data_IF_307725462401
#
_entry.id   IF_307725462401
#
_cell.length_a   1.000
_cell.length_b   1.000
_cell.length_c   1.000
_cell.angle_alpha   90.00
_cell.angle_beta   90.00
_cell.angle_gamma   90.00
#
_symmetry.space_group_name_H-M   'P 1'
#
loop_
_entity.id
_entity.type
_entity.pdbx_description
1 polymer ?
#
# COMPACT_ATOMS: atom_id res chain seq x y z
N UNK A 1 37.70 43.22 -26.60
CA UNK A 1 36.75 42.36 -26.84
C UNK A 1 36.84 40.92 -26.86
N UNK A 2 37.15 40.11 -25.67
CA UNK A 2 35.36 39.20 -25.48
C UNK A 2 35.21 38.53 -26.51
N UNK A 3 34.94 37.11 -26.31
CA UNK A 3 34.61 36.24 -25.54
C UNK A 3 35.58 34.87 -25.54
N UNK A 4 35.46 34.51 -23.77
CA UNK A 4 36.24 32.88 -23.98
C UNK A 4 34.76 32.40 -23.74
N UNK A 5 34.51 31.12 -24.61
CA UNK A 5 33.49 30.87 -24.18
C UNK A 5 33.94 29.25 -23.85
N UNK A 6 33.60 29.51 -22.49
CA UNK A 6 33.26 27.86 -21.53
C UNK A 6 32.35 27.07 -22.02
N UNK A 7 33.02 25.56 -22.05
CA UNK A 7 32.08 24.31 -22.59
C UNK A 7 31.77 24.10 -20.80
N UNK A 8 30.33 24.35 -20.45
CA UNK A 8 30.00 23.37 -19.33
C UNK A 8 29.42 22.05 -19.79
N UNK A 9 30.28 20.96 -19.37
CA UNK A 9 30.30 19.83 -19.92
C UNK A 9 28.99 19.52 -18.37
N UNK A 10 27.80 19.33 -18.66
CA UNK A 10 27.01 18.95 -17.61
C UNK A 10 26.56 17.51 -17.74
N UNK A 11 27.59 16.74 -17.32
CA UNK A 11 26.67 15.04 -17.30
C UNK A 11 25.79 14.74 -16.33
N UNK A 12 24.34 15.02 -17.24
CA UNK A 12 22.94 14.33 -16.41
C UNK A 12 23.72 12.95 -16.16
N UNK A 13 23.42 12.68 -15.14
CA UNK A 13 22.99 10.95 -14.98
C UNK A 13 21.59 10.72 -15.13
N UNK A 14 21.22 10.52 -16.23
CA UNK A 14 19.81 10.32 -16.87
C UNK A 14 19.47 8.76 -15.60
N UNK A 15 18.94 8.92 -14.83
CA UNK A 15 18.74 7.44 -14.31
C UNK A 15 16.91 7.45 -14.73
N UNK A 16 16.55 6.64 -16.11
CA UNK A 16 15.70 6.05 -16.23
C UNK A 16 15.41 4.91 -15.71
N UNK A 17 14.28 5.44 -14.58
CA UNK A 17 13.16 4.53 -14.16
C UNK A 17 12.02 4.00 -15.21
N UNK A 18 12.31 2.80 -15.44
CA UNK A 18 11.52 2.04 -16.39
C UNK A 18 10.26 1.90 -15.72
N UNK A 19 9.21 2.97 -15.58
CA UNK A 19 7.54 2.38 -15.20
C UNK A 19 6.88 1.67 -15.95
N UNK A 20 6.71 0.54 -16.35
CA UNK A 20 6.11 -0.22 -17.01
C UNK A 20 4.44 0.25 -16.41
N UNK A 21 3.74 0.71 -17.78
CA UNK A 21 2.03 1.36 -17.14
C UNK A 21 1.37 0.14 -17.87
N UNK A 22 0.78 -0.49 -16.36
CA UNK A 22 -0.03 -1.49 -17.06
C UNK A 22 -1.32 -0.59 -17.54
N UNK A 23 -2.15 -1.17 -18.51
CA UNK A 23 -3.50 -0.78 -18.62
C UNK A 23 -4.47 -1.54 -17.77
N UNK A 24 -4.91 -0.82 -16.35
CA UNK A 24 -6.18 -1.66 -15.77
C UNK A 24 -6.92 -1.59 -16.66
N UNK A 25 -8.07 -2.92 -16.61
CA UNK A 25 -9.54 -2.68 -16.66
C UNK A 25 -10.11 -2.48 -15.26
N UNK A 26 -10.72 -1.72 -15.36
CA UNK A 26 -11.77 -1.59 -14.25
C UNK A 26 -13.09 -2.27 -14.12
N UNK A 27 -12.88 -3.83 -13.39
CA UNK A 27 -13.85 -4.74 -13.09
C UNK A 27 -14.21 -4.14 -11.39
N UNK A 28 -15.11 -4.09 -11.14
CA UNK A 28 -15.72 -3.88 -9.76
C UNK A 28 -15.78 -5.53 -9.32
N UNK A 29 -14.68 -5.18 -7.69
CA UNK A 29 -14.66 -7.02 -6.75
C UNK A 29 -16.09 -6.87 -5.91
N UNK A 30 -17.38 -7.10 -5.85
CA UNK A 30 -18.26 -7.76 -5.61
C UNK A 30 -17.60 -8.47 -4.14
N UNK A 31 -16.27 -8.22 -3.33
CA UNK A 31 -15.56 -8.64 -2.67
C UNK A 31 -14.71 -7.75 -2.20
N UNK A 32 -14.55 -7.75 -0.77
CA UNK A 32 -13.82 -6.75 0.03
C UNK A 32 -12.61 -5.95 -0.76
N UNK A 33 -12.44 -4.61 -0.71
CA UNK A 33 -10.99 -4.09 -1.70
C UNK A 33 -9.58 -4.66 -1.13
N UNK A 34 -8.85 -5.27 -1.42
CA UNK A 34 -7.34 -5.66 -0.94
C UNK A 34 -6.73 -4.21 -1.63
N UNK A 35 -5.94 -3.84 -0.72
CA UNK A 35 -4.36 -3.01 -0.96
C UNK A 35 -3.50 -3.58 -0.43
N UNK A 36 -1.80 -3.67 -1.04
CA UNK A 36 -0.61 -3.66 -0.52
C UNK A 36 -0.15 -2.09 -0.97
N UNK A 37 0.55 -2.50 0.16
CA UNK A 37 1.55 -0.62 0.04
C UNK A 37 2.93 -0.94 0.70
N UNK A 38 4.28 -0.40 0.22
CA UNK A 38 5.04 0.28 0.44
C UNK A 38 6.08 1.13 0.54
N UNK A 39 6.87 1.41 1.80
CA UNK A 39 7.61 2.20 1.62
C UNK A 39 9.06 2.08 1.60
N UNK A 40 10.13 3.39 1.34
CA UNK A 40 11.47 3.21 1.53
C UNK A 40 11.64 4.56 1.94
N UNK A 41 12.59 4.34 3.47
CA UNK A 41 13.09 5.78 3.80
C UNK A 41 14.42 5.97 3.54
N UNK A 42 14.65 7.75 3.65
CA UNK A 42 15.53 8.45 3.05
C UNK A 42 17.06 7.85 3.67
N UNK A 43 16.70 6.62 5.09
CA UNK A 43 18.06 5.83 5.12
C UNK A 43 18.09 4.24 5.08
N UNK A 44 17.43 3.93 3.64
CA UNK A 44 17.29 3.16 3.15
C UNK A 44 16.51 1.53 3.40
N UNK A 45 15.83 1.71 4.76
CA UNK A 45 14.92 0.94 5.84
C UNK A 45 13.79 1.20 4.54
N UNK A 46 12.85 -0.20 4.75
CA UNK A 46 12.05 -0.56 3.66
C UNK A 46 10.84 -1.23 4.57
N UNK A 47 9.60 -0.78 4.14
CA UNK A 47 8.23 -1.78 4.92
C UNK A 47 7.85 -2.01 3.68
N UNK A 48 6.42 -2.96 4.11
CA UNK A 48 5.61 -3.60 3.30
C UNK A 48 4.48 -3.90 3.95
N UNK A 49 3.08 -3.65 3.63
CA UNK A 49 2.13 -4.40 4.12
C UNK A 49 0.79 -4.49 3.33
N UNK A 50 0.04 -4.91 4.17
CA UNK A 50 -1.80 -4.62 3.48
C UNK A 50 -2.79 -4.54 4.06
N UNK A 51 -3.50 -3.89 3.77
CA UNK A 51 -4.71 -3.40 4.06
C UNK A 51 -5.97 -3.69 3.40
N UNK A 52 -7.41 -3.98 4.06
CA UNK A 52 -8.36 -4.84 3.47
C UNK A 52 -10.02 -4.22 3.98
N UNK A 53 -10.73 -3.57 3.00
CA UNK A 53 -12.21 -2.90 3.66
C UNK A 53 -13.21 -3.45 2.96
N UNK A 54 -14.73 -3.66 3.24
CA UNK A 54 -15.78 -4.76 2.50
C UNK A 54 -16.08 -3.64 1.52
N UNK A 55 -16.82 -4.89 0.55
CA UNK A 55 -16.99 -4.07 -0.08
C UNK A 55 -18.22 -3.26 -0.06
N UNK A 56 -18.43 -2.06 -0.92
CA UNK A 56 -19.60 -1.01 -0.85
C UNK A 56 -18.95 0.21 0.62
N UNK A 57 -17.59 -0.14 0.93
CA UNK A 57 -17.20 0.90 1.79
C UNK A 57 -17.16 2.17 1.48
N UNK A 58 -16.93 3.56 2.00
CA UNK A 58 -17.24 4.98 1.25
C UNK A 58 -15.79 4.99 0.58
N UNK A 59 -15.68 5.81 -0.21
CA UNK A 59 -14.15 6.60 -0.68
C UNK A 59 -12.96 7.08 0.06
N UNK A 60 -13.83 7.16 1.32
CA UNK A 60 -13.06 8.15 2.21
C UNK A 60 -12.64 6.75 2.80
N UNK A 61 -12.17 6.33 4.06
CA UNK A 61 -12.29 5.40 5.33
C UNK A 61 -11.13 5.93 6.00
N UNK A 62 -11.81 6.52 7.56
CA UNK A 62 -10.71 6.71 8.61
C UNK A 62 -11.27 6.02 9.60
N UNK A 63 -10.47 5.45 10.18
CA UNK A 63 -10.10 4.64 11.44
C UNK A 63 -9.39 4.96 12.58
N UNK A 64 -9.55 5.14 13.66
CA UNK A 64 -8.86 5.73 14.92
C UNK A 64 -8.69 4.79 16.83
N UNK A 65 -7.61 4.76 16.40
CA UNK A 65 -7.46 3.58 18.48
C UNK A 65 -7.68 2.47 18.06
N UNK A 66 -7.84 1.68 19.05
CA UNK A 66 -8.07 0.03 19.51
C UNK A 66 -9.64 -0.13 19.66
N UNK A 67 -9.98 -1.49 19.18
CA UNK A 67 -10.90 -1.66 19.55
C UNK A 67 -11.64 -2.11 17.90
N UNK A 68 -12.98 -2.18 17.93
CA UNK A 68 -14.08 -2.56 16.59
C UNK A 68 -13.73 -1.13 15.60
N UNK A 69 -13.51 -1.75 13.99
CA UNK A 69 -13.10 -0.20 13.08
C UNK A 69 -14.55 0.06 12.49
N UNK A 70 -14.89 0.54 11.48
CA UNK A 70 -15.94 0.77 10.83
C UNK A 70 -15.83 -0.35 9.63
N UNK A 71 -14.53 0.18 9.09
CA UNK A 71 -14.53 -0.09 7.73
C UNK A 71 -13.13 -1.30 7.37
N UNK A 72 -12.02 -0.80 8.14
CA UNK A 72 -10.96 -1.58 8.14
C UNK A 72 -10.76 -2.81 8.27
N UNK A 73 -11.03 -3.83 7.46
CA UNK A 73 -11.39 -5.52 8.07
C UNK A 73 -9.73 -6.04 8.38
N UNK A 74 -8.19 -6.07 7.75
CA UNK A 74 -7.24 -6.27 8.17
C UNK A 74 -6.77 -4.86 8.11
N UNK A 75 -5.16 -4.80 9.04
CA UNK A 75 -3.92 -4.06 8.54
C UNK A 75 -2.45 -4.66 9.37
N UNK A 76 -1.66 -4.53 8.32
CA UNK A 76 0.00 -5.68 8.52
C UNK A 76 0.71 -4.46 8.56
N UNK A 77 1.81 -4.67 9.00
CA UNK A 77 2.98 -4.16 8.71
C UNK A 77 4.30 -4.82 8.31
N UNK A 78 5.11 -4.83 7.67
CA UNK A 78 6.80 -5.49 7.53
C UNK A 78 7.80 -4.56 7.66
N UNK A 79 8.74 -4.30 8.65
CA UNK A 79 9.70 -3.65 8.13
C UNK A 79 10.93 -4.20 8.32
N UNK A 80 11.76 -3.80 7.43
CA UNK A 80 13.31 -4.28 6.98
C UNK A 80 14.35 -3.29 6.91
N UNK A 81 15.41 -3.67 7.58
CA UNK A 81 16.74 -3.42 7.67
C UNK A 81 17.19 -2.70 6.07
N UNK A 82 18.04 -1.72 5.74
CA UNK A 82 18.94 -1.46 4.57
C UNK A 82 19.72 -2.32 4.03
N UNK A 83 19.76 -3.52 4.93
CA UNK A 83 20.09 -4.83 3.87
C UNK A 83 19.10 -6.07 3.71
N UNK A 84 17.98 -5.80 3.26
CA UNK A 84 16.67 -6.66 3.53
C UNK A 84 16.46 -7.72 4.40
N UNK A 85 16.97 -7.73 5.85
CA UNK A 85 16.74 -8.07 7.03
C UNK A 85 15.45 -8.23 7.55
N UNK A 86 14.48 -9.10 7.87
CA UNK A 86 13.09 -8.71 8.33
C UNK A 86 14.02 -7.95 9.69
N UNK A 87 13.16 -6.95 9.98
CA UNK A 87 12.98 -6.62 11.78
C UNK A 87 12.02 -6.83 12.48
N UNK A 88 10.52 -7.21 11.99
CA UNK A 88 9.63 -7.10 12.58
C UNK A 88 8.13 -7.11 11.69
N UNK A 89 7.40 -7.81 12.24
CA UNK A 89 6.28 -7.66 11.46
C UNK A 89 5.26 -8.24 12.10
N UNK A 90 4.09 -7.26 11.94
CA UNK A 90 2.61 -7.77 13.22
C UNK A 90 1.17 -7.40 12.41
N UNK A 91 0.02 -7.87 12.30
CA UNK A 91 -1.59 -7.26 12.14
C UNK A 91 -1.44 -6.26 13.64
N UNK A 92 -1.61 -5.20 13.49
CA UNK A 92 -2.88 -4.27 14.02
C UNK A 92 -3.70 -3.99 13.76
N UNK A 93 -4.97 -4.86 12.63
CA UNK A 93 -6.04 -4.76 12.72
C UNK A 93 -6.05 -6.59 11.95
N UNK A 94 -7.05 -6.94 12.87
CA UNK A 94 -8.10 -8.12 12.27
C UNK A 94 -8.98 -8.87 12.94
N UNK A 95 -9.60 -8.95 11.32
CA UNK A 95 -11.39 -9.46 11.40
C UNK A 95 -12.06 -7.88 12.25
N UNK A 96 -11.54 -6.92 11.56
CA UNK A 96 -12.44 -5.57 11.60
C UNK A 96 -11.90 -4.78 13.26
N UNK A 97 -10.93 -5.26 13.70
CA UNK A 97 -10.82 -4.79 15.57
C UNK A 97 -9.13 -4.70 15.53
N UNK A 98 -8.96 -3.68 16.01
CA UNK A 98 -7.36 -3.18 16.24
C UNK A 98 -7.17 -3.47 17.27
N UNK A 99 -6.02 -3.83 17.39
CA UNK A 99 -4.92 -4.27 18.81
C UNK A 99 -3.87 -3.40 18.73
N UNK A 100 -4.19 -1.87 18.23
CA UNK A 100 -2.81 -0.93 17.76
C UNK A 100 -3.84 0.61 18.76
N UNK A 101 -3.55 0.91 19.94
CA UNK A 101 -4.06 1.94 20.64
C UNK A 101 -3.83 3.31 20.10
N UNK A 102 -3.06 3.28 19.38
CA UNK A 102 -2.37 4.27 18.71
C UNK A 102 -2.90 4.27 16.87
N UNK A 103 -3.74 3.08 16.28
CA UNK A 103 -4.10 3.10 15.49
C UNK A 103 -4.38 4.70 14.75
N UNK A 104 -3.74 5.64 13.62
CA UNK A 104 -4.56 6.05 12.67
C UNK A 104 -4.18 5.69 11.42
N UNK A 105 -5.51 5.99 10.61
CA UNK A 105 -5.76 5.59 9.23
C UNK A 105 -6.46 6.38 8.64
N UNK A 106 -5.81 7.14 7.42
CA UNK A 106 -6.62 7.84 6.75
C UNK A 106 -6.25 7.62 5.17
N UNK A 107 -7.23 6.95 4.54
CA UNK A 107 -7.26 6.47 2.90
C UNK A 107 -8.31 7.17 2.20
N UNK A 108 -7.80 7.45 0.98
CA UNK A 108 -8.87 7.57 0.04
C UNK A 108 -8.76 6.77 -1.18
N UNK A 109 -10.04 6.03 -1.44
CA UNK A 109 -9.98 4.59 -2.62
C UNK A 109 -9.65 5.26 -4.06
N UNK A 110 -10.18 6.78 -4.31
CA UNK A 110 -10.33 7.14 -5.59
C UNK A 110 -9.02 7.98 -6.02
N UNK A 111 -8.19 8.33 -4.83
CA UNK A 111 -6.94 8.50 -5.42
C UNK A 111 -5.99 7.65 -5.02
N UNK A 112 -5.94 6.81 -4.53
CA UNK A 112 -5.45 5.38 -3.83
C UNK A 112 -4.14 6.35 -2.74
N UNK A 113 -4.68 6.73 -1.94
CA UNK A 113 -3.77 8.04 -1.29
C UNK A 113 -3.67 7.60 0.27
N UNK A 114 -3.16 7.66 1.05
CA UNK A 114 -2.85 7.39 2.49
C UNK A 114 -2.28 9.13 2.97
N UNK A 115 -3.52 9.26 3.85
CA UNK A 115 -3.07 10.83 3.98
C UNK A 115 -2.50 10.77 5.46
N UNK A 116 -3.66 9.98 6.39
CA UNK A 116 -3.13 9.38 7.48
C UNK A 116 -2.21 8.22 7.97
N UNK A 117 -1.45 7.57 8.65
CA UNK A 117 -1.24 6.21 8.63
C UNK A 117 -0.07 6.28 10.29
N UNK A 118 -0.68 5.55 10.93
CA UNK A 118 -0.01 5.20 11.97
C UNK A 118 -0.55 3.71 11.76
N UNK A 119 0.74 2.85 12.08
CA UNK A 119 0.47 0.94 12.26
C UNK A 119 2.55 0.69 12.56
N UNK A 120 2.34 -0.14 13.56
CA UNK A 120 3.18 -0.91 14.18
C UNK A 120 3.42 -2.26 13.95
N UNK A 121 4.84 -2.94 14.19
CA UNK A 121 4.47 -3.93 14.12
C UNK A 121 4.72 -4.92 16.02
N UNK A 122 4.06 -3.86 16.30
CA UNK A 122 3.80 -4.45 18.50
C UNK A 122 2.98 -5.36 17.88
N UNK A 123 3.75 -6.67 18.67
CA UNK A 123 2.71 -8.17 19.09
C UNK A 123 3.17 -8.60 20.30
N UNK A 124 2.73 -9.38 21.28
CA UNK A 124 3.30 -9.70 22.48
C UNK A 124 4.59 -10.57 21.89
N UNK A 125 5.42 -9.89 22.84
CA UNK A 125 6.82 -10.58 22.47
C UNK A 125 7.71 -9.62 21.34
N UNK A 126 7.46 -8.48 20.58
CA UNK A 126 8.09 -7.81 20.03
C UNK A 126 8.67 -6.71 20.81
N UNK A 127 10.09 -6.57 21.38
CA UNK A 127 10.63 -6.08 21.87
C UNK A 127 11.89 -6.42 20.94
N UNK A 128 12.87 -4.91 20.52
CA UNK A 128 11.94 -3.82 19.85
C UNK A 128 10.72 -3.80 19.04
N UNK A 129 10.11 -3.28 18.80
CA UNK A 129 8.87 -3.25 17.96
C UNK A 129 8.94 -1.63 16.70
N UNK A 130 8.70 -2.01 15.71
CA UNK A 130 8.72 -0.89 14.86
C UNK A 130 7.66 -0.25 14.64
N UNK A 131 7.40 1.39 14.12
CA UNK A 131 5.80 1.66 13.77
C UNK A 131 6.49 3.16 12.58
N UNK A 132 5.86 3.30 11.72
CA UNK A 132 5.64 3.84 10.89
C UNK A 132 4.35 5.12 10.86
N UNK A 133 4.96 6.59 11.35
CA UNK A 133 3.88 7.58 11.52
C UNK A 133 3.63 8.93 11.47
N UNK A 134 2.85 9.06 10.28
CA UNK A 134 2.91 10.84 9.97
C UNK A 134 1.97 11.57 11.68
N UNK A 135 1.83 10.68 11.98
CA UNK A 135 1.05 11.98 13.29
C UNK A 135 2.60 11.93 14.38
N UNK A 136 3.49 11.63 14.38
CA UNK A 136 4.63 11.87 15.48
C UNK A 136 5.84 12.72 14.94
N UNK A 137 6.32 13.09 15.35
CA UNK A 137 7.48 14.20 14.70
C UNK A 137 8.62 13.56 14.67
N UNK A 138 9.97 13.63 13.97
CA UNK A 138 10.83 12.86 14.09
C UNK A 138 11.69 12.40 15.78
N UNK A 139 10.79 13.64 16.43
CA UNK A 139 11.68 12.96 17.98
C UNK A 139 10.88 12.13 18.57
N UNK A 140 9.42 11.61 17.99
CA UNK A 140 9.10 10.52 18.96
C UNK A 140 7.83 11.26 19.61
N UNK A 141 7.59 12.14 19.24
CA UNK A 141 6.43 13.08 20.09
C UNK A 141 4.99 12.98 19.09
N UNK A 142 4.07 12.56 19.93
CA UNK A 142 2.58 13.29 18.99
C UNK A 142 2.19 14.09 18.45
N UNK A 143 2.11 14.26 17.24
CA UNK A 143 2.07 15.77 16.83
C UNK A 143 0.14 16.28 17.81
N UNK A 144 -0.11 17.88 17.50
CA UNK A 144 -1.52 17.76 18.01
C UNK A 144 -2.52 17.63 16.84
N UNK A 145 -4.17 17.34 17.64
CA UNK A 145 -4.71 16.90 17.10
C UNK A 145 -5.02 17.77 15.55
N UNK A 146 -5.32 16.85 14.22
CA UNK A 146 -5.35 17.27 13.17
C UNK A 146 -4.38 17.95 12.68
N UNK A 147 -3.27 17.62 13.24
CA UNK A 147 -1.78 17.79 12.49
C UNK A 147 -1.11 16.50 11.83
N UNK A 148 -0.72 16.83 10.98
CA UNK A 148 -0.02 15.62 10.20
C UNK A 148 1.78 16.48 9.86
N UNK A 149 2.82 15.12 9.68
CA UNK A 149 4.00 15.17 9.23
C UNK A 149 3.69 15.58 7.67
N UNK A 150 4.72 16.39 6.97
CA UNK A 150 5.22 16.68 5.53
C UNK A 150 5.13 15.09 4.90
N UNK A 151 5.90 13.88 5.86
CA UNK A 151 6.72 12.32 5.44
C UNK A 151 6.01 11.45 7.10
N UNK A 152 5.92 10.12 6.98
CA UNK A 152 6.03 9.26 7.38
C UNK A 152 7.31 8.59 8.27
N UNK A 153 7.54 9.36 9.19
CA UNK A 153 8.64 8.76 9.86
C UNK A 153 8.73 7.30 10.55
N UNK A 154 9.72 6.81 10.29
CA UNK A 154 9.80 5.32 10.70
C UNK A 154 10.86 4.99 12.32
N UNK A 155 10.29 4.56 13.21
CA UNK A 155 10.72 4.27 14.35
C UNK A 155 11.08 3.20 15.06
N UNK A 156 11.80 2.79 15.85
CA UNK A 156 11.95 1.71 16.62
C UNK A 156 11.39 1.94 18.47
N UNK A 157 10.78 1.05 18.67
CA UNK A 157 10.58 1.36 20.10
C UNK A 157 11.23 0.17 20.87
N UNK A 158 11.79 0.17 22.12
CA UNK A 158 12.36 -0.79 23.18
C UNK A 158 11.88 -0.28 24.51
N UNK A 159 11.66 -1.66 25.16
CA UNK A 159 10.99 -1.02 26.79
C UNK A 159 12.51 -0.89 27.43
N UNK A 160 13.38 -1.12 27.08
CA UNK A 160 14.83 -0.60 27.31
C UNK A 160 15.51 0.46 26.95
N UNK A 161 15.47 0.95 25.91
CA UNK A 161 15.96 2.41 25.47
C UNK A 161 15.27 3.42 24.88
N UNK A 162 13.84 2.90 24.91
CA UNK A 162 12.68 3.79 24.04
C UNK A 162 12.28 3.98 22.58
N UNK A 163 12.20 5.00 22.31
CA UNK A 163 12.12 5.44 20.64
C UNK A 163 13.12 5.92 20.12
N UNK A 164 13.41 5.42 18.64
CA UNK A 164 14.60 6.15 18.10
C UNK A 164 13.79 5.70 16.56
N UNK A 165 14.54 7.35 16.38
CA UNK A 165 14.29 7.08 15.12
C UNK A 165 14.97 6.91 13.56
N UNK A 166 14.54 6.37 12.57
CA UNK A 166 15.25 5.50 11.74
C UNK A 166 15.36 5.82 10.49
N UNK A 167 14.22 6.69 10.09
CA UNK A 167 14.03 7.65 8.64
C UNK A 167 12.54 8.24 8.21
N UNK A 168 12.79 8.75 6.96
CA UNK A 168 11.14 9.12 6.98
C UNK A 168 11.59 8.98 5.27
N UNK A 169 10.01 8.67 5.18
CA UNK A 169 9.43 9.08 3.83
C UNK A 169 8.37 9.99 3.13
N UNK A 170 8.52 10.65 2.37
CA UNK A 170 7.21 11.56 1.56
C UNK A 170 6.04 10.75 1.54
N UNK A 171 5.63 9.54 1.01
CA UNK A 171 4.91 9.14 0.53
C UNK A 171 4.96 7.52 0.92
N UNK A 172 3.84 6.62 0.93
CA UNK A 172 3.47 5.40 1.12
C UNK A 172 3.10 5.18 -0.28
N UNK A 173 3.39 4.09 -0.67
CA UNK A 173 2.94 3.72 -2.37
C UNK A 173 1.85 2.79 -1.90
N UNK A 174 0.86 2.93 -2.43
CA UNK A 174 -0.57 2.16 -2.34
C UNK A 174 -0.78 1.44 -3.40
N UNK A 175 -1.34 0.10 -3.89
CA UNK A 175 -1.50 -0.57 -4.80
C UNK A 175 -3.03 -1.80 -4.51
N UNK A 176 -3.82 -1.41 -5.53
CA UNK A 176 -5.20 -1.86 -5.29
C UNK A 176 -4.38 -3.62 -5.68
N UNK A 177 -5.02 -4.60 -5.00
CA UNK A 177 -4.61 -6.22 -5.48
C UNK A 177 -6.09 -6.65 -6.15
N UNK A 178 -5.76 -6.28 -7.95
CA UNK A 178 -6.65 -6.88 -8.50
C UNK A 178 -7.53 -8.00 -7.75
N UNK A 179 -8.32 -8.62 -7.93
CA UNK A 179 -9.06 -9.70 -7.86
C UNK A 179 -9.28 -10.35 -9.15
N UNK A 180 -8.76 -11.16 -9.35
CA UNK A 180 -8.53 -12.50 -10.82
C UNK A 180 -10.42 -12.84 -10.44
N UNK A 181 -10.36 -11.98 -12.12
CA UNK A 181 -11.95 -12.43 -12.69
C UNK A 181 -12.70 -13.39 -12.37
N UNK A 182 -13.55 -14.32 -11.43
CA UNK A 182 -13.84 -15.18 -11.78
C UNK A 182 -13.83 -15.82 -13.35
N UNK A 183 -13.56 -16.46 -14.14
CA UNK A 183 -14.28 -17.04 -15.40
C UNK A 183 -15.46 -17.12 -16.07
N UNK A 184 -16.06 -15.90 -15.77
CA UNK A 184 -17.29 -15.87 -16.71
C UNK A 184 -16.64 -16.19 -17.86
N UNK A 185 -17.60 -17.54 -17.98
CA UNK A 185 -17.92 -18.02 -20.03
C UNK A 185 -17.27 -18.72 -20.69
N UNK A 186 -16.22 -19.45 -20.00
CA UNK A 186 -15.61 -20.61 -21.17
C UNK A 186 -16.97 -21.47 -21.17
N UNK A 187 -18.19 -21.45 -21.25
CA UNK A 187 -19.28 -22.50 -21.47
C UNK A 187 -19.81 -21.90 -22.57
N UNK A 188 -19.73 -20.32 -23.34
CA UNK A 188 -20.77 -20.38 -24.66
C UNK A 188 -19.63 -20.39 -25.73
N UNK A 189 -18.96 -21.01 -25.87
CA UNK A 189 -18.12 -21.22 -27.76
C UNK A 189 -18.33 -22.43 -27.31
N UNK A 190 -19.30 -23.59 -27.66
CA UNK A 190 -20.01 -24.81 -27.93
C UNK A 190 -21.14 -24.63 -28.57
N UNK A 191 -21.78 -23.55 -28.70
CA UNK A 191 -22.82 -23.67 -29.56
C UNK A 191 -23.32 -23.31 -31.00
N UNK A 192 -21.84 -22.95 -31.88
CA UNK A 192 -22.10 -22.46 -33.14
C UNK A 192 -21.36 -23.63 -34.18
N UNK A 193 -21.93 -24.70 -33.84
CA UNK A 193 -20.94 -25.93 -34.71
C UNK A 193 -21.52 -26.45 -35.50
N UNK A 194 -23.36 -26.63 -35.06
CA UNK A 194 -24.24 -27.48 -35.57
C UNK A 194 -25.45 -26.92 -36.40
N UNK A 195 -25.26 -26.08 -37.45
CA UNK A 195 -26.08 -25.76 -38.38
C UNK A 195 -25.12 -25.45 -39.95
N UNK A 196 -24.95 -26.64 -40.40
CA UNK A 196 -24.49 -26.89 -41.22
C UNK A 196 -24.67 -28.36 -41.95
N UNK A 197 -25.66 -28.93 -42.00
CA UNK A 197 -26.19 -30.47 -42.76
C UNK A 197 -26.93 -30.12 -43.85
N UNK A 198 -26.93 -30.33 -44.83
CA UNK A 198 -28.09 -29.78 -45.88
C UNK A 198 -27.62 -28.77 -46.82
N UNK A 199 -27.83 -28.80 -48.15
CA UNK A 199 -28.31 -29.90 -48.91
C UNK A 199 -27.66 -29.64 -50.74
N UNK A 200 -26.85 -30.16 -50.73
CA UNK A 200 -26.58 -30.13 -52.60
C UNK A 200 -27.26 -31.84 -53.01
N UNK A 201 -28.38 -32.35 -53.40
CA UNK A 201 -28.46 -33.20 -54.06
C UNK A 201 -29.80 -32.65 -54.94
N UNK A 202 -29.29 -32.32 -56.13
CA UNK A 202 -30.14 -31.58 -57.25
C UNK A 202 -30.09 -32.77 -58.58
N UNK A 203 -31.21 -33.52 -58.19
CA UNK A 203 -31.36 -34.61 -59.42
C UNK A 203 -32.03 -34.01 -60.46
N UNK A 204 -31.60 -33.95 -61.90
CA UNK A 204 -32.68 -34.40 -63.43
C UNK A 204 -31.07 -34.70 -64.61
#
# INVERSE_FOLDING_TARGET
>A
MNKVLNRLTVTTLATTALYGAIAWSTNNPARGSTFNYSFQTNTGYTGTGSFSYPAGSPSVISENGSGPTNFLQSLSLSVFAPDNTLLGSANSVVNGVSSNNFLRFDFNSLTETLFVYDNSTAASGNDPYYFISNVVDTNGNPLPSGTIDANFNLFSFSSTTGTTFLGSTPSIQVIPVSSVPEPASALALLTLGALGAGSLLKKR
#
